data_IF_039599580879
#
_entry.id   IF_039599580879
#
_cell.length_a   1.000
_cell.length_b   1.000
_cell.length_c   1.000
_cell.angle_alpha   90.00
_cell.angle_beta   90.00
_cell.angle_gamma   90.00
#
_symmetry.space_group_name_H-M   'P 1'
#
loop_
_entity.id
_entity.type
_entity.pdbx_description
1 polymer ?
#
# COMPACT_ATOMS: atom_id res chain seq x y z
N UNK A 1 -2.10 -8.99 3.73
CA UNK A 1 -1.77 -8.45 2.82
C UNK A 1 0.17 -7.78 3.11
N UNK A 2 1.23 -8.64 2.97
CA UNK A 2 2.71 -8.38 3.53
C UNK A 2 2.59 -7.82 1.63
N UNK A 3 2.19 -7.83 0.19
CA UNK A 3 2.58 -7.77 -0.71
C UNK A 3 3.61 -6.92 -1.14
N UNK A 4 2.93 -5.55 -0.29
CA UNK A 4 3.96 -4.00 -0.31
C UNK A 4 5.25 -4.16 0.47
N UNK A 5 5.11 -4.99 1.57
CA UNK A 5 6.32 -4.91 2.69
C UNK A 5 7.70 -5.46 2.89
N UNK A 6 7.88 -6.52 1.83
CA UNK A 6 8.79 -7.16 2.23
C UNK A 6 10.22 -6.67 1.39
N UNK A 7 10.93 -6.08 1.70
CA UNK A 7 11.89 -5.44 1.38
C UNK A 7 12.33 -4.48 0.55
N UNK A 8 11.76 -3.65 0.56
CA UNK A 8 11.78 -2.13 0.06
C UNK A 8 11.96 -1.86 -1.33
N UNK A 9 10.76 -2.67 -1.95
CA UNK A 9 10.22 -1.84 -3.34
C UNK A 9 11.07 -2.59 -4.60
N UNK A 10 11.69 -4.40 -5.22
CA UNK A 10 12.04 -4.58 -5.84
C UNK A 10 10.98 -5.22 -6.78
N UNK A 11 11.50 -5.33 -8.13
CA UNK A 11 9.88 -5.13 -8.65
C UNK A 11 9.89 -6.90 -8.77
N UNK A 12 10.86 -7.69 -9.41
CA UNK A 12 10.75 -9.38 -9.12
C UNK A 12 10.47 -9.19 -7.86
N UNK A 13 10.81 -9.16 -6.58
CA UNK A 13 10.03 -9.93 -5.32
C UNK A 13 8.81 -9.38 -5.03
N UNK A 14 8.52 -8.13 -5.42
CA UNK A 14 6.88 -7.85 -5.31
C UNK A 14 6.01 -8.58 -6.48
N UNK A 15 6.21 -8.82 -7.86
CA UNK A 15 5.87 -9.88 -9.07
C UNK A 15 5.33 -11.43 -7.87
N UNK A 16 6.83 -11.87 -7.41
CA UNK A 16 6.46 -13.48 -7.20
C UNK A 16 5.90 -13.32 -5.86
N UNK A 17 5.94 -12.34 -5.07
CA UNK A 17 4.91 -12.00 -4.04
C UNK A 17 3.29 -12.10 -4.47
N UNK A 18 3.33 -11.39 -5.38
CA UNK A 18 2.00 -11.31 -5.74
C UNK A 18 1.50 -12.30 -6.24
N UNK A 19 1.99 -12.99 -7.31
CA UNK A 19 1.97 -14.06 -8.02
C UNK A 19 1.25 -15.15 -6.94
N UNK A 20 1.84 -15.60 -5.48
CA UNK A 20 2.47 -16.16 -4.71
C UNK A 20 0.78 -16.33 -4.13
N UNK A 21 0.40 -14.83 -3.81
CA UNK A 21 -0.70 -14.52 -2.99
C UNK A 21 -2.16 -14.34 -4.02
N UNK A 22 -2.02 -15.16 -5.39
CA UNK A 22 -2.97 -15.01 -6.58
C UNK A 22 -3.08 -14.28 -6.59
N UNK A 23 -2.11 -12.94 -7.02
CA UNK A 23 -2.55 -11.99 -7.99
C UNK A 23 -2.16 -11.82 -9.00
N UNK A 24 -3.11 -11.69 -10.14
CA UNK A 24 -3.07 -11.96 -11.78
C UNK A 24 -2.68 -11.08 -12.87
N UNK A 25 -1.98 -10.67 -13.15
CA UNK A 25 -1.38 -9.62 -13.91
C UNK A 25 -2.64 -8.62 -14.75
N UNK A 26 -2.56 -6.97 -14.44
CA UNK A 26 -4.05 -6.10 -14.67
C UNK A 26 -4.10 -6.30 -16.34
N UNK A 27 -4.98 -6.31 -16.86
CA UNK A 27 -5.53 -6.03 -18.37
C UNK A 27 -4.96 -4.83 -18.58
N UNK A 28 -4.20 -4.60 -19.86
CA UNK A 28 -3.64 -3.56 -20.25
C UNK A 28 -4.19 -2.02 -20.05
N UNK A 29 -5.72 -2.09 -19.75
CA UNK A 29 -6.82 -1.21 -19.59
C UNK A 29 -6.69 -0.50 -18.50
N UNK A 30 -7.09 -1.74 -17.41
CA UNK A 30 -6.91 -1.75 -16.04
C UNK A 30 -5.59 -1.25 -15.27
N UNK A 31 -4.56 -1.61 -16.06
CA UNK A 31 -2.90 -0.95 -15.62
C UNK A 31 -3.02 0.07 -15.67
N UNK A 32 -3.68 0.64 -17.09
CA UNK A 32 -3.52 2.14 -17.06
C UNK A 32 -4.17 3.25 -15.45
N UNK A 33 -5.11 1.94 -15.60
CA UNK A 33 -5.87 3.36 -14.51
C UNK A 33 -5.38 3.35 -13.08
N UNK A 34 -4.50 2.15 -12.45
CA UNK A 34 -3.57 1.52 -11.28
C UNK A 34 -2.18 2.43 -11.84
N UNK A 35 -1.77 2.80 -12.82
CA UNK A 35 -0.32 3.25 -13.20
C UNK A 35 -0.78 4.90 -12.92
N UNK A 36 -1.46 5.53 -13.32
CA UNK A 36 -1.88 7.02 -13.75
C UNK A 36 -0.96 7.51 -15.00
N UNK A 37 -0.70 6.10 -15.94
CA UNK A 37 0.15 7.07 -17.06
C UNK A 37 2.02 6.41 -16.55
N UNK A 38 2.28 6.19 -14.93
CA UNK A 38 3.66 6.02 -14.83
C UNK A 38 4.37 4.44 -15.42
N UNK A 39 5.65 4.63 -15.56
CA UNK A 39 5.91 3.36 -15.83
C UNK A 39 5.62 2.44 -14.37
N UNK A 40 5.72 0.92 -14.86
CA UNK A 40 5.28 0.16 -14.12
C UNK A 40 4.78 -1.48 -13.96
N UNK A 41 4.09 -2.09 -13.07
CA UNK A 41 3.10 -3.15 -13.36
C UNK A 41 2.22 -2.89 -12.40
N UNK A 42 1.22 -3.98 -12.66
CA UNK A 42 -0.09 -3.80 -12.05
C UNK A 42 -0.88 -4.90 -11.54
N UNK A 43 -1.12 -5.40 -10.88
CA UNK A 43 -1.70 -6.16 -10.39
C UNK A 43 -3.38 -6.65 -10.09
N UNK A 44 -4.04 -7.58 -10.42
CA UNK A 44 -5.87 -7.93 -9.88
C UNK A 44 -5.77 -8.92 -9.02
N UNK A 45 -6.48 -9.02 -7.82
CA UNK A 45 -6.81 -10.01 -7.24
C UNK A 45 -8.57 -10.02 -7.17
N UNK A 46 -9.18 -10.43 -7.46
CA UNK A 46 -10.60 -10.62 -7.09
C UNK A 46 -11.01 -12.05 -6.24
N UNK A 47 -11.54 -11.98 -5.34
CA UNK A 47 -12.15 -13.03 -4.20
C UNK A 47 -13.00 -12.82 -3.40
N UNK A 48 -13.78 -13.78 -2.52
CA UNK A 48 -14.99 -13.83 -1.65
C UNK A 48 -14.52 -12.54 -0.58
N UNK A 49 -13.34 -11.89 -0.32
CA UNK A 49 -13.08 -11.09 0.11
C UNK A 49 -13.22 -9.66 -0.48
N UNK A 50 -12.65 -9.84 -1.92
CA UNK A 50 -13.11 -8.44 -2.80
C UNK A 50 -12.29 -8.11 -3.60
N UNK A 51 -12.36 -7.22 -4.35
CA UNK A 51 -11.97 -5.86 -5.59
C UNK A 51 -10.08 -5.42 -4.62
N UNK A 52 -9.22 -5.92 -4.95
CA UNK A 52 -8.03 -5.36 -4.92
C UNK A 52 -7.23 -5.47 -6.70
N UNK A 53 -6.82 -4.49 -6.07
CA UNK A 53 -5.89 -3.08 -7.18
C UNK A 53 -4.21 -3.72 -6.61
N UNK A 54 -2.89 -3.85 -7.37
CA UNK A 54 -1.56 -3.53 -6.29
C UNK A 54 -1.39 -3.07 -7.85
N UNK A 55 -0.43 -1.95 -7.80
CA UNK A 55 0.59 -1.43 -8.40
C UNK A 55 2.01 -1.04 -7.98
N UNK A 56 3.05 -1.10 -8.33
CA UNK A 56 4.19 -0.74 -8.08
C UNK A 56 5.07 0.23 -9.77
N UNK A 57 5.95 1.23 -9.21
CA UNK A 57 5.73 2.25 -9.83
C UNK A 57 7.45 2.07 -9.87
N UNK A 58 7.76 2.39 -11.05
CA UNK A 58 9.11 1.46 -11.85
C UNK A 58 10.43 2.68 -11.34
N UNK A 59 10.01 4.39 -11.20
CA UNK A 59 10.24 4.93 -11.22
C UNK A 59 11.12 5.70 -9.44
N UNK A 60 9.97 5.80 -8.98
CA UNK A 60 9.92 5.77 -7.26
C UNK A 60 9.77 4.54 -6.63
N UNK A 61 9.67 3.32 -6.95
CA UNK A 61 9.52 2.32 -6.19
C UNK A 61 8.50 1.96 -5.63
N UNK A 62 7.43 3.01 -5.51
CA UNK A 62 5.97 3.20 -5.00
C UNK A 62 5.06 1.78 -5.19
N UNK A 63 5.17 1.32 -4.13
CA UNK A 63 3.63 0.36 -3.90
C UNK A 63 2.50 0.71 -3.52
N UNK A 64 1.60 0.24 -4.72
CA UNK A 64 -0.19 0.71 -4.00
C UNK A 64 -0.88 -0.35 -4.09
N UNK A 65 -1.57 -0.37 -2.71
CA UNK A 65 -2.87 -1.81 -2.89
C UNK A 65 -3.91 -0.67 -2.83
N UNK A 66 -5.13 -0.73 -3.88
CA UNK A 66 -6.30 -0.25 -3.30
C UNK A 66 -7.33 -1.36 -3.09
N UNK A 67 -8.21 -1.11 -2.38
CA UNK A 67 -8.84 -1.76 -1.52
C UNK A 67 -10.38 -1.82 -1.89
N UNK A 68 -11.51 -2.10 -2.63
CA UNK A 68 -12.67 -1.58 -3.29
C UNK A 68 -13.53 -2.10 -2.01
N UNK A 69 -13.27 -3.28 -1.11
CA UNK A 69 -14.77 -3.68 -0.38
C UNK A 69 -13.95 -3.69 0.72
N UNK A 70 -14.72 -3.78 2.15
CA UNK A 70 -14.59 -4.09 4.07
C UNK A 70 -14.86 -3.12 4.31
N UNK A 71 -14.61 -3.21 5.57
CA UNK A 71 -15.22 -1.97 6.61
C UNK A 71 -13.94 -1.33 6.84
N UNK A 72 -13.90 0.13 6.85
CA UNK A 72 -12.68 1.41 6.74
C UNK A 72 -11.78 0.96 8.19
N UNK A 73 -12.36 0.49 9.40
CA UNK A 73 -11.68 0.50 10.66
C UNK A 73 -10.74 -1.07 10.88
N UNK A 74 -11.89 -2.23 10.41
CA UNK A 74 -10.98 -3.54 9.95
C UNK A 74 -10.07 -3.41 8.97
N UNK A 75 -10.04 -2.69 7.95
CA UNK A 75 -9.12 -2.33 7.21
C UNK A 75 -7.76 -0.90 7.93
N UNK A 76 -7.82 -0.25 8.31
CA UNK A 76 -6.80 0.28 8.98
C UNK A 76 -6.24 -0.65 9.93
N UNK A 77 -7.01 -1.19 11.28
CA UNK A 77 -6.55 -1.80 11.64
C UNK A 77 -5.68 -3.52 11.33
N UNK A 78 -5.94 -4.06 10.01
CA UNK A 78 -5.34 -4.74 9.47
C UNK A 78 -3.75 -4.32 9.03
N UNK A 79 -3.75 -3.55 8.23
CA UNK A 79 -2.78 -2.64 8.34
C UNK A 79 -1.64 -2.04 9.39
N UNK A 80 -2.00 -1.70 10.74
CA UNK A 80 -1.30 -1.08 11.66
C UNK A 80 -1.07 -2.45 12.29
N UNK A 81 -1.80 -3.83 12.03
CA UNK A 81 -1.07 -5.24 13.06
C UNK A 81 0.23 -5.41 12.08
N UNK A 82 0.83 -4.54 11.22
CA UNK A 82 2.16 -4.60 10.52
C UNK A 82 3.17 -3.87 11.15
N UNK A 83 2.80 -2.81 11.34
CA UNK A 83 3.49 -1.88 12.52
C UNK A 83 4.62 -2.23 13.04
N UNK A 84 5.63 -2.23 13.66
CA UNK A 84 6.34 -2.64 14.12
C UNK A 84 6.90 -2.61 15.63
N UNK A 85 6.61 -4.33 15.93
CA UNK A 85 6.76 -4.25 17.72
C UNK A 85 8.01 -3.54 18.30
N UNK A 86 7.52 -3.51 19.24
CA UNK A 86 8.35 -2.57 20.62
C UNK A 86 10.12 -3.07 20.53
N UNK A 87 10.11 -4.46 20.38
CA UNK A 87 11.13 -5.05 20.75
C UNK A 87 11.78 -5.66 19.06
N UNK A 88 11.36 -4.59 18.35
CA UNK A 88 11.93 -5.08 16.37
C UNK A 88 13.21 -3.86 16.41
N UNK A 89 13.81 -3.42 17.23
CA UNK A 89 14.50 -2.21 17.00
C UNK A 89 14.42 -0.86 15.78
N UNK A 90 12.82 -1.38 15.71
CA UNK A 90 11.94 0.24 14.68
C UNK A 90 11.59 0.58 15.89
N UNK A 91 11.04 1.68 15.94
CA UNK A 91 10.02 2.59 16.25
C UNK A 91 9.44 3.04 14.95
N UNK A 92 8.18 3.89 15.32
CA UNK A 92 7.04 4.63 14.43
C UNK A 92 6.48 5.70 14.75
N UNK A 93 6.14 7.06 13.78
CA UNK A 93 5.41 7.79 14.35
C UNK A 93 3.77 7.54 13.22
N UNK A 94 2.63 8.22 13.87
CA UNK A 94 1.65 8.57 13.11
C UNK A 94 1.41 9.71 12.92
N UNK A 95 0.68 10.21 11.94
CA UNK A 95 0.12 11.32 11.87
C UNK A 95 -0.96 11.58 10.62
N UNK A 96 -2.29 11.99 10.80
CA UNK A 96 -3.66 12.78 9.86
C UNK A 96 -2.39 13.42 9.21
N UNK A 97 -2.25 13.43 7.84
CA UNK A 97 -1.86 14.87 7.20
C UNK A 97 -3.02 14.87 6.20
N UNK A 98 -4.04 14.50 6.14
CA UNK A 98 -5.27 15.15 5.26
C UNK A 98 -6.05 14.40 5.49
N UNK A 99 -7.79 15.02 6.00
CA UNK A 99 -8.99 15.11 6.14
C UNK A 99 -9.68 16.03 5.71
N UNK A 100 -10.37 15.02 4.54
CA UNK A 100 -11.56 16.06 3.48
C UNK A 100 -12.87 15.31 3.65
N UNK A 101 -13.79 15.57 4.16
CA UNK A 101 -15.39 14.79 4.13
C UNK A 101 -15.08 13.25 4.61
N UNK A 102 -15.62 11.98 4.07
CA UNK A 102 -15.34 10.50 4.51
C UNK A 102 -13.93 10.27 4.30
N UNK A 103 -12.98 11.27 3.77
CA UNK A 103 -11.94 10.75 3.62
C UNK A 103 -10.35 11.12 4.40
N UNK A 104 -9.72 10.59 4.83
CA UNK A 104 -8.81 10.58 5.80
C UNK A 104 -7.42 9.81 5.12
N UNK A 105 -6.38 10.39 5.43
CA UNK A 105 -4.72 9.96 5.33
C UNK A 105 -3.83 10.29 6.01
N UNK A 106 -3.74 8.77 6.73
CA UNK A 106 -2.93 8.93 7.78
C UNK A 106 -1.56 8.51 6.74
N UNK A 107 -0.42 9.20 7.65
CA UNK A 107 0.85 8.44 7.88
C UNK A 107 1.97 7.87 8.62
N UNK A 108 2.30 6.81 8.32
CA UNK A 108 3.13 5.90 9.38
C UNK A 108 4.47 6.55 8.72
N UNK A 109 5.81 7.35 9.90
CA UNK A 109 7.27 6.94 9.15
C UNK A 109 7.92 5.47 10.38
N UNK A 110 8.30 4.54 9.37
CA UNK A 110 9.10 3.34 10.05
C UNK A 110 10.13 4.24 10.30
N UNK A 111 10.95 4.04 11.72
CA UNK A 111 12.45 4.54 11.61
C UNK A 111 13.07 3.73 12.46
N UNK A 112 14.15 3.98 11.90
CA UNK A 112 15.45 2.82 12.65
C UNK A 112 16.65 3.84 13.02
N UNK A 113 16.74 3.90 14.55
CA UNK A 113 18.18 4.96 14.84
C UNK A 113 16.89 6.16 14.41
N UNK A 114 18.22 7.30 13.90
CA UNK A 114 17.53 8.84 13.47
C UNK A 114 16.62 8.55 11.93
N UNK A 115 16.79 7.50 11.35
CA UNK A 115 16.54 8.02 10.18
C UNK A 115 15.33 6.67 10.09
N UNK A 116 14.78 7.86 8.97
CA UNK A 116 12.80 7.40 8.38
C UNK A 116 13.60 6.24 7.16
N UNK A 117 13.29 4.80 7.68
CA UNK A 117 13.39 4.40 6.36
C UNK A 117 12.60 3.39 5.77
N UNK A 118 11.52 4.06 6.09
CA UNK A 118 9.94 3.79 5.38
C UNK A 118 8.95 4.70 5.90
N UNK A 119 7.98 5.05 4.64
CA UNK A 119 7.08 5.93 4.83
C UNK A 119 5.83 4.96 4.12
N UNK A 120 4.70 4.78 5.18
CA UNK A 120 3.78 4.07 4.37
C UNK A 120 2.30 5.56 4.73
N UNK A 121 2.07 5.35 3.51
CA UNK A 121 0.25 6.40 3.59
C UNK A 121 -0.84 5.51 3.22
N UNK A 122 -1.37 5.23 4.20
CA UNK A 122 -2.92 4.94 3.84
C UNK A 122 -4.28 6.25 3.79
N UNK A 123 -4.81 5.96 2.60
CA UNK A 123 -6.02 6.66 2.69
C UNK A 123 -7.29 5.83 2.76
N UNK A 124 -8.08 6.32 3.77
CA UNK A 124 -9.60 5.53 3.24
C UNK A 124 -10.70 6.02 3.57
N UNK A 125 -11.83 5.70 2.65
CA UNK A 125 -12.54 6.19 2.52
C UNK A 125 -14.04 5.63 3.70
N UNK A 126 -14.64 6.20 4.47
CA UNK A 126 -15.43 6.10 5.44
C UNK A 126 -17.00 6.36 4.89
N UNK A 127 -16.91 6.37 3.53
CA UNK A 127 -18.62 6.54 3.08
C UNK A 127 -19.08 5.29 2.84
N UNK A 128 -20.00 4.96 3.00
CA UNK A 128 -20.58 3.31 3.34
C UNK A 128 -20.87 2.69 1.42
N UNK A 129 -21.00 3.82 0.75
CA UNK A 129 -21.29 3.28 -0.86
C UNK A 129 -20.08 3.32 -1.73
N UNK A 130 -18.53 3.38 -1.53
CA UNK A 130 -17.49 4.10 -2.32
C UNK A 130 -17.19 2.50 -2.89
N UNK A 131 -17.12 2.78 -4.14
CA UNK A 131 -16.26 1.73 -4.84
C UNK A 131 -15.25 1.30 -4.59
N UNK A 132 -14.04 2.82 -3.63
CA UNK A 132 -12.90 2.20 -3.70
C UNK A 132 -12.99 2.96 -1.84
N UNK A 133 -12.53 1.69 -1.00
CA UNK A 133 -12.47 1.90 0.76
C UNK A 133 -11.45 2.50 0.70
N UNK A 134 -10.21 1.91 0.21
CA UNK A 134 -8.91 2.68 0.86
C UNK A 134 -7.58 2.49 -0.27
N UNK A 135 -6.82 2.91 -0.32
CA UNK A 135 -5.34 3.22 -1.31
C UNK A 135 -4.32 2.93 0.27
N UNK A 136 -3.65 2.07 0.07
CA UNK A 136 -2.33 2.31 0.95
C UNK A 136 -0.81 2.19 0.01
N UNK A 137 -0.27 3.21 0.15
CA UNK A 137 1.36 3.43 -0.43
C UNK A 137 2.19 2.91 0.13
N UNK A 138 2.95 2.74 -0.34
CA UNK A 138 4.78 2.35 0.53
C UNK A 138 5.56 2.53 -0.09
N UNK A 139 6.36 3.75 0.18
CA UNK A 139 7.65 4.11 -0.28
C UNK A 139 9.25 3.72 0.43
N UNK A 140 9.44 3.06 0.60
CA UNK A 140 10.72 2.83 0.72
C UNK A 140 11.80 4.39 1.49
N UNK A 141 12.85 4.57 1.92
CA UNK A 141 13.55 5.52 1.94
C UNK A 141 14.68 5.16 0.61
N UNK A 142 14.85 6.37 -0.10
CA UNK A 142 15.88 6.66 -1.25
C UNK A 142 16.85 5.78 -0.77
N UNK A 143 17.66 5.49 -1.71
CA UNK A 143 19.05 4.86 -1.39
C UNK A 143 19.46 5.96 -1.99
N UNK A 144 20.57 6.71 -0.76
CA UNK A 144 21.48 7.58 -0.85
C UNK A 144 22.65 7.43 -1.91
N UNK A 145 22.35 7.57 -3.21
CA UNK A 145 23.23 7.66 -4.16
C UNK A 145 24.59 8.33 -3.65
#
# INVERSE_FOLDING_TARGET
MTTCVVGRSDLPAVEQLAQKNGFQAAPSDAARHYLYGNPGKAWVLENEQGHYGLSLLAANHLCSIFVHQGDPDDIQASMEAWLPKKDSGYTFTKQIISSSGDLRTTAYDIIQGPKIVERWVITINYSQSSGLVAIMSYTGAEASS
#
